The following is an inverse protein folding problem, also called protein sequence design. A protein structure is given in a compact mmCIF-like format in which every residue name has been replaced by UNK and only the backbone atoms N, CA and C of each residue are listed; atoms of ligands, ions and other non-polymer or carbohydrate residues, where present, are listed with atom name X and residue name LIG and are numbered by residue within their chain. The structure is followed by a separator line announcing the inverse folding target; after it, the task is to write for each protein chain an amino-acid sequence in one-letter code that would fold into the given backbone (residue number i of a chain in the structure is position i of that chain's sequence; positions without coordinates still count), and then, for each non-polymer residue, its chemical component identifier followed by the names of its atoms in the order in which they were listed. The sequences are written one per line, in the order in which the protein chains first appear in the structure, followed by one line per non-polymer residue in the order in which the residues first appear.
data_IF_350995130649
#
_entry.id   IF_350995130649
#
_cell.length_a   1.000
_cell.length_b   1.000
_cell.length_c   1.000
_cell.angle_alpha   90.00
_cell.angle_beta   90.00
_cell.angle_gamma   90.00
#
_symmetry.space_group_name_H-M   'P 1'
#
loop_
_entity.id
_entity.type
_entity.pdbx_description
1 polymer ?
#
# COMPACT_ATOMS: atom_id res chain seq x y z
N UNK A 1 12.71 -49.70 -17.15
CA UNK A 1 12.40 -49.93 -18.30
C UNK A 1 12.04 -48.65 -19.30
N UNK A 2 12.78 -48.31 -20.67
CA UNK A 2 11.76 -47.41 -21.25
C UNK A 2 10.59 -47.84 -22.11
N UNK A 3 9.89 -47.59 -21.66
CA UNK A 3 8.44 -48.27 -22.76
C UNK A 3 8.50 -47.27 -23.85
N UNK A 4 8.57 -48.14 -24.85
CA UNK A 4 8.70 -47.22 -26.29
C UNK A 4 7.25 -47.41 -26.94
N UNK A 5 6.12 -46.53 -26.61
CA UNK A 5 5.48 -46.16 -27.45
C UNK A 5 5.53 -46.03 -28.65
N UNK A 6 5.19 -46.78 -29.71
CA UNK A 6 5.30 -46.52 -30.75
C UNK A 6 4.04 -45.65 -31.31
N UNK A 7 4.10 -44.44 -31.34
CA UNK A 7 3.09 -43.48 -32.05
C UNK A 7 3.28 -42.98 -33.14
N UNK A 8 2.07 -43.07 -33.93
CA UNK A 8 1.82 -42.12 -35.05
C UNK A 8 3.06 -41.14 -35.57
N UNK A 9 2.73 -40.72 -36.30
CA UNK A 9 3.42 -39.48 -36.87
C UNK A 9 2.10 -38.71 -36.07
N UNK A 10 1.26 -38.73 -36.63
CA UNK A 10 -0.28 -37.63 -36.56
C UNK A 10 -0.16 -37.06 -34.47
N UNK A 11 0.03 -38.60 -34.36
CA UNK A 11 0.09 -38.54 -32.36
C UNK A 11 1.05 -37.66 -31.96
N UNK A 12 2.20 -37.85 -32.51
CA UNK A 12 3.36 -36.95 -31.69
C UNK A 12 3.19 -35.60 -32.21
N UNK A 13 2.97 -35.16 -33.47
CA UNK A 13 2.62 -33.75 -34.09
C UNK A 13 1.33 -33.28 -33.09
N UNK A 14 0.40 -33.96 -32.72
CA UNK A 14 -0.69 -33.88 -31.94
C UNK A 14 0.02 -33.54 -30.35
N UNK A 15 0.54 -34.30 -29.77
CA UNK A 15 1.22 -34.25 -28.52
C UNK A 15 2.44 -33.01 -28.47
N UNK A 16 2.79 -33.02 -29.12
CA UNK A 16 3.73 -31.41 -29.76
C UNK A 16 3.32 -30.63 -29.61
N UNK A 17 2.33 -30.65 -30.29
CA UNK A 17 1.37 -29.21 -30.26
C UNK A 17 0.85 -28.67 -29.21
N UNK A 18 -0.41 -29.97 -28.19
CA UNK A 18 -0.85 -29.95 -26.88
C UNK A 18 0.80 -29.52 -26.17
N UNK A 19 1.73 -29.83 -25.73
CA UNK A 19 3.08 -29.50 -25.14
C UNK A 19 3.59 -27.80 -25.50
N UNK A 20 3.75 -27.51 -26.42
CA UNK A 20 4.37 -26.35 -26.65
C UNK A 20 2.71 -25.18 -26.79
N UNK A 21 2.14 -25.63 -26.96
CA UNK A 21 0.71 -24.71 -26.48
C UNK A 21 0.51 -24.86 -24.99
N UNK A 22 0.87 -25.64 -24.21
CA UNK A 22 0.42 -25.38 -22.52
C UNK A 22 1.51 -24.51 -22.35
N UNK A 23 2.37 -25.23 -22.49
CA UNK A 23 3.95 -24.18 -22.18
C UNK A 23 3.98 -22.59 -22.05
N UNK A 24 3.36 -22.25 -23.62
CA UNK A 24 3.22 -20.97 -24.00
C UNK A 24 2.47 -20.31 -23.13
N UNK A 25 1.05 -20.93 -23.29
CA UNK A 25 -0.21 -20.10 -22.23
C UNK A 25 0.62 -20.19 -20.45
N UNK A 26 1.43 -21.05 -19.84
CA UNK A 26 2.04 -20.96 -18.76
C UNK A 26 2.74 -19.50 -18.79
N UNK A 27 3.59 -19.60 -19.50
CA UNK A 27 5.02 -18.15 -19.90
C UNK A 27 3.87 -16.96 -20.15
N UNK A 28 3.16 -17.37 -21.00
CA UNK A 28 1.98 -15.77 -21.15
C UNK A 28 1.63 -15.73 -19.98
N UNK A 29 0.89 -16.08 -19.28
CA UNK A 29 0.30 -16.03 -17.75
C UNK A 29 0.85 -15.43 -16.97
N UNK A 30 2.45 -15.96 -16.64
CA UNK A 30 3.57 -15.95 -15.79
C UNK A 30 3.63 -14.25 -16.21
N UNK A 31 4.67 -14.08 -17.54
CA UNK A 31 4.61 -13.08 -17.71
C UNK A 31 3.11 -11.36 -17.66
N UNK A 32 2.33 -11.98 -17.71
CA UNK A 32 1.33 -11.35 -17.70
C UNK A 32 1.26 -10.82 -16.14
N UNK A 33 1.31 -11.74 -15.50
CA UNK A 33 0.93 -11.60 -13.80
C UNK A 33 2.80 -10.85 -12.97
N UNK A 34 3.59 -11.42 -13.80
CA UNK A 34 5.17 -10.26 -13.09
C UNK A 34 4.92 -8.81 -14.03
N UNK A 35 4.57 -8.23 -15.30
CA UNK A 35 4.38 -7.30 -15.63
C UNK A 35 2.88 -6.69 -14.81
N UNK A 36 2.10 -7.14 -14.63
CA UNK A 36 0.65 -6.37 -13.85
C UNK A 36 1.05 -6.08 -12.54
N UNK A 37 2.07 -7.00 -11.72
CA UNK A 37 2.46 -7.15 -10.62
C UNK A 37 3.69 -6.17 -10.12
N UNK A 38 4.43 -5.90 -11.46
CA UNK A 38 5.69 -5.06 -10.96
C UNK A 38 5.08 -3.48 -11.98
N UNK A 39 3.92 -2.84 -12.41
CA UNK A 39 3.32 -2.05 -12.59
C UNK A 39 2.53 -1.46 -11.45
N UNK A 40 2.14 -1.97 -10.52
CA UNK A 40 1.06 -2.01 -9.33
C UNK A 40 2.34 -1.54 -8.11
N UNK A 41 3.82 -2.47 -8.36
CA UNK A 41 4.82 -1.84 -7.35
C UNK A 41 5.44 -0.33 -7.53
N UNK A 42 5.36 0.06 -9.02
CA UNK A 42 5.95 1.30 -9.43
C UNK A 42 4.30 1.95 -9.01
N UNK A 43 3.72 2.08 -9.48
CA UNK A 43 2.47 2.60 -9.03
C UNK A 43 2.49 3.18 -7.48
N UNK A 44 2.42 2.40 -6.65
CA UNK A 44 2.30 2.31 -5.34
C UNK A 44 3.47 2.73 -4.42
N UNK A 45 4.71 2.67 -4.92
CA UNK A 45 6.00 2.48 -4.45
C UNK A 45 6.28 1.29 -3.08
N UNK A 46 5.99 0.31 -3.57
CA UNK A 46 5.89 -0.84 -2.75
C UNK A 46 7.07 -2.08 -3.19
N UNK A 47 8.28 -2.22 -2.38
CA UNK A 47 9.36 -3.19 -2.81
C UNK A 47 8.86 -4.81 -3.01
N UNK A 48 7.67 -4.38 -1.96
CA UNK A 48 6.97 -5.89 -1.72
C UNK A 48 6.47 -6.59 -3.23
N UNK A 49 5.77 -5.72 -4.27
CA UNK A 49 5.41 -5.91 -5.73
C UNK A 49 6.75 -6.63 -6.27
N UNK A 50 7.89 -6.18 -5.86
CA UNK A 50 8.79 -6.10 -7.23
C UNK A 50 9.47 -7.50 -6.92
N UNK A 51 9.52 -8.04 -5.23
CA UNK A 51 10.19 -9.36 -5.04
C UNK A 51 8.92 -10.63 -5.39
N UNK A 52 7.94 -9.91 -5.34
CA UNK A 52 6.63 -11.12 -6.03
C UNK A 52 6.83 -11.31 -7.58
N UNK A 53 7.24 -10.22 -8.40
CA UNK A 53 7.36 -10.19 -9.72
C UNK A 53 8.56 -11.31 -10.13
N UNK A 54 9.95 -10.75 -9.05
CA UNK A 54 11.79 -11.54 -9.78
C UNK A 54 10.99 -12.76 -9.21
N UNK A 55 10.13 -13.50 -8.27
CA UNK A 55 10.25 -14.62 -7.54
C UNK A 55 9.44 -15.41 -8.90
N UNK A 56 8.17 -15.09 -9.23
CA UNK A 56 7.61 -15.56 -10.82
C UNK A 56 8.22 -16.09 -11.74
N UNK A 57 8.88 -14.83 -11.96
CA UNK A 57 9.94 -14.70 -13.42
C UNK A 57 11.01 -15.57 -13.46
N UNK A 58 11.71 -16.07 -12.38
CA UNK A 58 12.28 -16.70 -11.78
C UNK A 58 12.09 -18.24 -11.92
N UNK A 59 10.68 -18.52 -11.43
CA UNK A 59 10.03 -19.79 -11.59
C UNK A 59 9.58 -20.17 -13.25
N UNK A 60 9.34 -18.38 -13.94
CA UNK A 60 8.94 -19.25 -14.97
C UNK A 60 10.32 -19.63 -16.08
N UNK A 61 11.43 -19.01 -15.97
CA UNK A 61 12.78 -18.97 -16.48
C UNK A 61 13.35 -20.64 -16.22
N UNK A 62 13.16 -21.05 -14.37
CA UNK A 62 13.62 -22.05 -14.30
C UNK A 62 13.11 -23.36 -14.87
N UNK A 63 11.30 -23.46 -15.50
CA UNK A 63 10.53 -24.49 -16.01
C UNK A 63 10.94 -24.48 -17.29
N UNK A 64 11.05 -22.77 -17.82
CA UNK A 64 11.65 -23.00 -19.37
C UNK A 64 12.56 -23.76 -19.43
N UNK A 65 13.88 -23.91 -18.82
CA UNK A 65 14.63 -24.30 -19.02
C UNK A 65 14.89 -25.78 -18.67
N UNK A 66 13.70 -26.01 -17.75
CA UNK A 66 13.78 -27.49 -17.65
C UNK A 66 13.16 -28.52 -18.25
N UNK A 67 11.99 -27.51 -18.78
CA UNK A 67 11.02 -28.69 -20.08
C UNK A 67 12.11 -28.44 -21.46
N UNK A 68 13.21 -27.61 -21.13
CA UNK A 68 13.83 -27.61 -23.14
C UNK A 68 13.45 -26.49 -23.94
N UNK A 69 12.42 -25.89 -23.76
CA UNK A 69 11.89 -24.85 -24.81
C UNK A 69 12.79 -23.82 -25.32
N UNK A 70 13.34 -23.18 -24.27
CA UNK A 70 14.60 -22.43 -25.02
C UNK A 70 15.53 -23.09 -26.07
N UNK A 71 15.74 -24.44 -25.64
CA UNK A 71 16.16 -25.05 -26.80
C UNK A 71 15.89 -25.27 -28.26
N UNK A 72 14.12 -25.59 -27.55
CA UNK A 72 13.75 -25.65 -29.59
C UNK A 72 13.21 -23.97 -29.94
N UNK A 73 13.17 -22.85 -29.02
CA UNK A 73 12.78 -21.82 -29.50
C UNK A 73 13.86 -21.15 -30.46
N UNK A 74 15.77 -21.46 -29.88
CA UNK A 74 16.87 -21.16 -30.19
C UNK A 74 17.89 -22.10 -30.24
N UNK A 75 17.79 -23.17 -31.07
CA UNK A 75 17.96 -24.14 -31.29
C UNK A 75 19.97 -23.66 -31.89
N UNK A 76 20.30 -23.26 -32.41
CA UNK A 76 21.80 -22.23 -32.69
C UNK A 76 22.49 -22.00 -31.35
N UNK A 77 21.70 -21.50 -29.99
CA UNK A 77 22.26 -21.07 -29.04
C UNK A 77 22.77 -22.24 -28.11
N UNK A 78 23.94 -22.73 -28.36
CA UNK A 78 24.34 -24.06 -27.29
C UNK A 78 23.97 -23.81 -25.47
N UNK A 79 23.99 -21.97 -25.22
CA UNK A 79 23.80 -22.27 -23.85
C UNK A 79 22.71 -22.38 -23.28
N UNK A 80 21.44 -22.16 -23.90
CA UNK A 80 20.05 -22.47 -23.11
C UNK A 80 20.35 -24.30 -23.11
N UNK A 81 21.38 -25.04 -24.09
CA UNK A 81 20.82 -26.96 -23.62
C UNK A 81 21.92 -27.33 -22.37
N UNK A 82 22.41 -25.97 -21.63
CA UNK A 82 23.39 -26.48 -20.36
C UNK A 82 22.46 -26.31 -19.74
N UNK A 83 22.66 -27.48 -18.81
CA UNK A 83 21.82 -27.94 -17.38
C UNK A 83 22.64 -27.36 -16.62
N UNK A 84 23.58 -26.32 -16.13
CA UNK A 84 24.48 -26.08 -15.00
C UNK A 84 23.27 -24.50 -15.16
N UNK A 85 22.77 -23.63 -16.52
CA UNK A 85 21.94 -22.87 -16.20
C UNK A 85 20.70 -23.16 -16.08
N UNK A 86 19.99 -24.47 -15.64
CA UNK A 86 18.93 -25.03 -15.10
C UNK A 86 19.18 -24.80 -13.28
N UNK A 87 20.08 -25.32 -13.49
CA UNK A 87 20.74 -25.40 -11.44
C UNK A 87 20.67 -23.79 -11.50
N UNK A 88 21.21 -22.90 -12.28
CA UNK A 88 21.70 -21.47 -11.92
C UNK A 88 20.10 -21.02 -11.14
N UNK A 89 19.10 -21.01 -11.91
CA UNK A 89 17.54 -20.84 -11.74
C UNK A 89 16.82 -21.27 -10.59
N UNK A 90 17.20 -21.98 -10.21
CA UNK A 90 17.13 -23.02 -9.38
C UNK A 90 17.08 -22.83 -7.99
N UNK A 91 18.22 -22.12 -7.94
CA UNK A 91 18.87 -21.15 -6.59
C UNK A 91 18.46 -20.00 -6.72
N UNK A 92 18.18 -19.03 -7.73
CA UNK A 92 17.70 -17.85 -8.08
C UNK A 92 16.12 -17.94 -7.31
N UNK A 93 15.30 -19.06 -7.61
CA UNK A 93 13.96 -19.26 -7.64
C UNK A 93 14.18 -19.39 -6.07
N UNK A 94 14.63 -20.54 -5.85
CA UNK A 94 14.81 -20.22 -3.70
C UNK A 94 15.12 -18.95 -3.32
N UNK A 95 16.19 -18.45 -3.41
CA UNK A 95 16.18 -17.08 -2.99
C UNK A 95 15.01 -16.30 -2.91
N UNK A 96 14.57 -16.39 -4.58
CA UNK A 96 13.25 -15.08 -4.39
C UNK A 96 12.23 -15.52 -3.51
N UNK A 97 11.66 -16.54 -3.86
CA UNK A 97 10.47 -16.71 -2.57
C UNK A 97 10.79 -16.82 -1.02
N UNK A 98 11.83 -17.04 -0.71
CA UNK A 98 12.46 -16.68 0.56
C UNK A 98 12.00 -15.55 0.63
N UNK A 99 12.90 -14.31 -0.17
CA UNK A 99 12.68 -12.96 -0.07
C UNK A 99 11.22 -12.39 -0.40
N UNK A 100 10.38 -13.28 -0.93
CA UNK A 100 9.04 -12.95 -1.19
C UNK A 100 8.10 -12.79 -0.05
N UNK A 101 8.48 -14.12 0.50
CA UNK A 101 7.26 -14.73 2.14
C UNK A 101 8.38 -13.77 3.19
N UNK A 102 9.32 -13.51 3.27
CA UNK A 102 9.96 -12.70 4.32
C UNK A 102 9.45 -11.12 4.03
N UNK A 103 8.67 -10.64 3.37
CA UNK A 103 8.77 -9.35 2.63
C UNK A 103 6.21 -9.64 2.91
N UNK A 104 6.22 -10.49 2.55
CA UNK A 104 4.75 -11.03 2.46
C UNK A 104 4.13 -10.91 4.28
N UNK A 105 4.61 -12.23 4.58
CA UNK A 105 4.63 -11.94 5.98
C UNK A 105 5.20 -11.44 7.32
N UNK A 106 5.94 -10.88 6.97
CA UNK A 106 6.74 -9.52 7.70
C UNK A 106 7.83 -10.72 8.75
N UNK A 107 8.37 -11.09 8.49
CA UNK A 107 9.30 -12.22 9.36
C UNK A 107 10.26 -11.46 10.13
N UNK A 108 10.36 -10.34 9.73
CA UNK A 108 11.35 -9.09 10.96
C UNK A 108 10.67 -8.90 12.20
N UNK A 109 9.24 -8.84 12.37
CA UNK A 109 8.53 -8.47 13.56
C UNK A 109 8.01 -10.07 14.06
N UNK A 110 8.10 -10.62 12.91
CA UNK A 110 6.86 -12.82 13.39
C UNK A 110 8.81 -13.57 13.99
N UNK A 111 9.32 -13.25 13.61
CA UNK A 111 10.58 -14.10 13.88
C UNK A 111 11.82 -13.49 14.92
N UNK A 112 12.55 -14.32 15.56
CA UNK A 112 13.85 -13.77 16.51
C UNK A 112 14.94 -13.48 14.86
N UNK A 113 15.70 -12.83 15.64
CA UNK A 113 16.39 -12.18 14.64
C UNK A 113 17.66 -13.15 13.92
N UNK A 114 18.26 -14.50 14.53
CA UNK A 114 18.94 -15.28 14.45
C UNK A 114 17.94 -16.66 13.25
N UNK A 115 16.85 -16.53 13.89
CA UNK A 115 16.10 -17.53 13.01
C UNK A 115 15.97 -17.07 11.42
N UNK A 116 15.28 -15.23 11.66
CA UNK A 116 15.07 -15.01 10.61
C UNK A 116 16.37 -14.87 9.32
N UNK A 117 17.82 -14.61 10.13
CA UNK A 117 18.99 -14.40 9.61
C UNK A 117 19.55 -15.89 9.06
N UNK A 118 18.91 -16.98 9.74
CA UNK A 118 19.53 -18.35 9.26
C UNK A 118 18.63 -18.44 8.36
N UNK A 119 17.28 -18.67 7.57
CA UNK A 119 16.95 -18.41 6.55
C UNK A 119 17.19 -17.83 5.46
N UNK A 120 17.69 -16.57 5.85
CA UNK A 120 18.23 -15.88 4.72
C UNK A 120 19.31 -15.86 4.49
N UNK A 121 20.53 -15.91 5.07
CA UNK A 121 22.01 -17.20 5.06
C UNK A 121 21.58 -18.02 4.35
N UNK A 122 21.10 -19.80 4.55
CA UNK A 122 20.40 -20.30 3.91
C UNK A 122 20.03 -20.43 2.35
N UNK A 123 19.14 -19.74 2.26
CA UNK A 123 19.13 -19.00 0.97
C UNK A 123 20.36 -18.44 0.10
N UNK A 124 20.87 -17.39 0.78
CA UNK A 124 22.06 -16.44 -0.01
C UNK A 124 23.13 -17.80 -0.38
N UNK A 125 23.46 -18.59 0.35
CA UNK A 125 24.26 -19.98 0.28
C UNK A 125 23.57 -20.37 -0.86
N UNK A 126 22.12 -21.30 -0.93
CA UNK A 126 21.75 -21.73 -2.34
C UNK A 126 21.87 -21.04 -3.49
N UNK A 127 21.59 -19.70 -3.37
CA UNK A 127 22.04 -19.12 -4.35
C UNK A 127 23.36 -18.45 -4.89
N UNK A 128 24.50 -18.56 -3.98
CA UNK A 128 25.91 -18.66 -4.21
C UNK A 128 26.18 -20.05 -5.26
N UNK A 129 25.95 -20.98 -4.18
CA UNK A 129 26.35 -22.60 -4.66
C UNK A 129 25.91 -22.52 -6.33
N UNK A 130 24.68 -21.97 -6.49
CA UNK A 130 23.91 -22.47 -7.91
C UNK A 130 24.96 -21.37 -8.80
N UNK A 131 25.45 -20.60 -8.55
CA UNK A 131 26.57 -19.63 -9.30
C UNK A 131 28.06 -20.31 -9.46
N UNK A 132 28.32 -20.68 -8.38
CA UNK A 132 30.05 -21.55 -8.40
C UNK A 132 29.60 -22.70 -9.01
N UNK A 133 28.42 -23.78 -9.41
CA UNK A 133 28.24 -24.54 -10.53
C UNK A 133 28.52 -24.32 -11.90
N UNK A 134 28.77 -23.07 -12.50
CA UNK A 134 28.58 -22.96 -13.29
C UNK A 134 29.64 -22.68 -13.85
N UNK A 135 30.91 -21.84 -13.40
CA UNK A 135 32.29 -22.63 -13.45
C UNK A 135 33.14 -23.51 -13.27
N UNK A 136 32.30 -24.47 -12.46
CA UNK A 136 32.87 -26.19 -12.46
C UNK A 136 32.84 -27.08 -13.76
N UNK A 137 33.57 -28.42 -13.20
CA UNK A 137 33.29 -29.19 -14.32
C UNK A 137 32.10 -29.83 -14.04
N UNK A 138 31.83 -30.85 -15.20
CA UNK A 138 30.28 -31.28 -15.00
C UNK A 138 30.39 -32.33 -13.67
N UNK A 139 31.12 -32.92 -13.74
CA UNK A 139 31.23 -34.19 -12.44
C UNK A 139 31.65 -33.17 -11.29
N UNK A 140 31.97 -32.41 -11.01
CA UNK A 140 31.88 -31.45 -9.67
C UNK A 140 30.89 -30.63 -9.65
N UNK A 141 29.91 -30.03 -10.41
CA UNK A 141 28.83 -29.55 -10.84
C UNK A 141 27.72 -30.45 -10.33
N UNK A 142 27.53 -31.54 -10.55
CA UNK A 142 26.99 -32.81 -9.88
C UNK A 142 27.11 -33.27 -8.56
N UNK A 143 28.24 -32.91 -7.53
CA UNK A 143 28.82 -33.26 -6.28
C UNK A 143 27.88 -32.04 -5.56
N UNK A 144 27.99 -30.63 -6.04
CA UNK A 144 27.68 -29.92 -5.93
C UNK A 144 26.56 -29.76 -5.67
N UNK A 145 25.75 -30.28 -6.81
CA UNK A 145 23.86 -30.30 -6.64
C UNK A 145 23.44 -31.16 -5.64
N UNK A 146 24.36 -31.69 -5.19
CA UNK A 146 23.56 -32.52 -4.09
C UNK A 146 23.65 -32.12 -2.89
N UNK A 147 24.58 -30.63 -2.19
CA UNK A 147 24.73 -30.13 -1.48
C UNK A 147 23.65 -28.86 -1.92
N UNK A 148 23.50 -28.08 -2.84
CA UNK A 148 22.33 -27.60 -3.02
C UNK A 148 21.08 -27.93 -2.93
N UNK A 149 20.84 -29.24 -3.29
CA UNK A 149 19.56 -29.80 -2.84
C UNK A 149 19.02 -30.30 -1.69
N UNK A 150 20.12 -30.24 -0.58
CA UNK A 150 19.85 -30.77 0.49
C UNK A 150 19.80 -28.99 1.40
N UNK A 151 20.95 -28.51 1.27
CA UNK A 151 20.48 -26.84 1.60
C UNK A 151 18.90 -26.39 0.88
N UNK A 152 18.69 -26.59 -0.04
CA UNK A 152 17.91 -26.11 -0.63
C UNK A 152 16.23 -26.84 0.34
N UNK A 153 16.14 -28.16 0.92
CA UNK A 153 15.47 -28.79 1.36
C UNK A 153 15.38 -28.46 2.80
N UNK A 154 16.20 -27.51 3.35
CA UNK A 154 16.22 -27.07 4.90
C UNK A 154 16.01 -25.56 4.58
N UNK A 155 16.20 -24.60 3.69
CA UNK A 155 15.62 -23.59 3.76
C UNK A 155 13.88 -23.55 3.21
N UNK A 156 13.48 -24.82 2.72
CA UNK A 156 12.13 -24.19 2.42
C UNK A 156 11.47 -25.46 3.38
N UNK A 157 12.05 -26.35 4.62
CA UNK A 157 11.45 -27.06 5.45
C UNK A 157 11.40 -25.49 6.49
N UNK A 158 12.33 -24.92 6.50
CA UNK A 158 12.23 -23.56 7.62
C UNK A 158 11.29 -22.64 7.55
N UNK A 159 11.26 -22.50 6.16
CA UNK A 159 10.08 -21.24 5.68
C UNK A 159 9.11 -21.69 5.75
N UNK A 160 8.66 -22.92 5.48
CA UNK A 160 7.27 -23.76 5.98
C UNK A 160 6.77 -23.57 7.19
N UNK A 161 7.78 -23.90 8.44
CA UNK A 161 7.58 -23.88 9.66
C UNK A 161 7.35 -22.63 10.28
N UNK A 162 8.01 -21.44 9.28
CA UNK A 162 7.83 -19.98 9.89
C UNK A 162 6.58 -19.77 9.35
N UNK A 163 5.78 -20.08 8.08
CA UNK A 163 4.85 -19.93 7.40
C UNK A 163 3.64 -20.26 8.45
N UNK A 164 3.95 -21.43 8.49
CA UNK A 164 2.65 -22.20 9.81
C UNK A 164 2.73 -21.12 10.96
N UNK A 165 3.83 -20.81 11.61
CA UNK A 165 3.80 -19.72 12.44
C UNK A 165 3.34 -19.18 12.47
N UNK A 166 3.51 -18.27 11.27
CA UNK A 166 2.80 -16.88 11.00
C UNK A 166 1.07 -17.06 10.93
N UNK A 167 1.03 -18.06 10.71
CA UNK A 167 -1.05 -18.75 10.47
C UNK A 167 -1.21 -18.85 12.31
N UNK A 168 -0.47 -19.83 13.12
CA UNK A 168 -0.83 -19.83 14.37
C UNK A 168 -0.89 -18.52 14.78
N UNK A 169 0.14 -17.53 14.86
CA UNK A 169 0.04 -15.80 15.12
C UNK A 169 -0.97 -14.93 14.38
N UNK A 170 -2.37 -16.09 14.00
CA UNK A 170 -2.84 -14.79 13.01
C UNK A 170 -2.33 -13.90 11.74
N UNK A 171 -1.52 -14.08 11.69
CA UNK A 171 -0.93 -13.01 10.59
C UNK A 171 -1.66 -12.79 9.51
N UNK A 172 -1.46 -11.19 9.06
CA UNK A 172 -2.38 -11.30 7.63
C UNK A 172 -2.15 -11.60 6.57
N UNK A 173 -2.97 -12.90 5.97
CA UNK A 173 -2.62 -13.20 4.74
C UNK A 173 -1.93 -14.81 4.70
N UNK A 174 -1.02 -14.82 6.22
CA UNK A 174 -0.92 -15.96 5.95
C UNK A 174 -1.44 -17.68 5.76
N UNK A 175 -2.94 -17.62 5.77
CA UNK A 175 -3.98 -19.02 5.58
C UNK A 175 -3.93 -18.72 4.01
N UNK A 176 -3.88 -17.64 3.46
CA UNK A 176 -3.61 -17.58 1.84
C UNK A 176 -2.14 -18.41 1.51
N UNK A 177 -1.14 -17.56 2.06
CA UNK A 177 0.14 -18.29 1.52
C UNK A 177 0.40 -19.92 2.04
N UNK A 178 -0.07 -20.38 3.34
CA UNK A 178 -0.16 -21.81 3.26
C UNK A 178 -1.14 -22.24 2.36
N UNK A 179 -2.01 -22.12 1.87
CA UNK A 179 -3.07 -22.62 0.82
C UNK A 179 -2.02 -22.72 -0.55
N UNK A 180 -1.45 -21.56 -0.94
CA UNK A 180 -0.85 -21.88 -2.15
C UNK A 180 0.37 -22.81 -1.85
N UNK A 181 1.58 -22.38 -0.92
CA UNK A 181 2.16 -23.45 -0.33
C UNK A 181 1.50 -25.25 -0.62
N UNK A 182 0.52 -25.22 -0.13
CA UNK A 182 -0.05 -26.33 0.30
C UNK A 182 -0.45 -27.17 -1.46
N UNK A 183 -1.10 -26.03 -2.24
CA UNK A 183 -1.47 -26.71 -3.56
C UNK A 183 -0.18 -26.84 -4.09
N UNK A 184 0.96 -26.16 -4.10
CA UNK A 184 2.35 -26.91 -4.24
C UNK A 184 2.97 -27.83 -4.50
N UNK A 185 2.73 -28.32 -3.10
CA UNK A 185 3.15 -29.45 -2.43
C UNK A 185 2.12 -30.86 -3.03
N UNK A 186 0.75 -30.43 -2.80
CA UNK A 186 -0.32 -31.21 -3.48
C UNK A 186 0.46 -31.91 -5.12
N UNK A 187 0.54 -30.74 -5.95
CA UNK A 187 1.15 -30.83 -7.00
C UNK A 187 2.20 -31.77 -7.17
N UNK A 188 3.46 -31.41 -6.28
CA UNK A 188 4.67 -32.41 -6.49
C UNK A 188 3.97 -33.52 -6.29
N UNK A 189 3.56 -33.91 -5.03
CA UNK A 189 3.23 -35.14 -4.42
C UNK A 189 2.23 -35.91 -5.54
N UNK A 190 1.03 -35.26 -5.75
CA UNK A 190 0.49 -35.95 -7.38
C UNK A 190 1.37 -36.57 -7.94
N UNK A 191 2.18 -35.49 -8.48
CA UNK A 191 3.68 -36.13 -9.86
C UNK A 191 3.64 -37.33 -9.54
N UNK A 192 4.40 -37.70 -8.18
CA UNK A 192 5.30 -38.50 -7.78
C UNK A 192 4.57 -39.77 -7.51
N UNK A 193 3.14 -39.89 -7.11
CA UNK A 193 2.23 -40.63 -6.58
C UNK A 193 1.75 -41.48 -7.96
N UNK A 194 0.95 -40.28 -8.98
CA UNK A 194 0.41 -40.72 -10.27
C UNK A 194 1.44 -40.84 -11.20
N UNK A 195 2.49 -40.93 -11.28
CA UNK A 195 3.50 -40.63 -12.70
C UNK A 195 2.99 -41.74 -13.47
N UNK A 196 2.32 -43.52 -13.21
CA UNK A 196 2.25 -44.33 -14.02
C UNK A 196 0.47 -44.01 -14.08
N UNK A 197 -0.24 -43.20 -13.38
CA UNK A 197 -1.47 -43.18 -13.79
C UNK A 197 -1.64 -42.37 -14.85
N UNK A 198 -0.90 -40.90 -15.38
CA UNK A 198 -1.47 -40.41 -16.19
C UNK A 198 -0.39 -39.06 -16.74
N UNK A 199 0.21 -40.01 -18.24
CA UNK A 199 1.28 -38.70 -19.06
C UNK A 199 0.67 -37.37 -18.79
N UNK A 200 -0.30 -37.15 -18.53
CA UNK A 200 -0.27 -35.83 -18.84
C UNK A 200 -0.20 -34.79 -17.60
N UNK A 201 -0.48 -35.48 -16.63
CA UNK A 201 -0.41 -35.35 -15.12
C UNK A 201 0.77 -35.60 -14.59
N UNK A 202 2.02 -36.30 -14.76
CA UNK A 202 3.03 -36.14 -14.83
C UNK A 202 3.90 -34.94 -15.19
N UNK A 203 3.36 -34.68 -16.55
CA UNK A 203 4.04 -33.64 -16.99
C UNK A 203 3.93 -32.17 -17.00
N UNK A 204 2.03 -31.59 -16.74
CA UNK A 204 1.81 -30.61 -16.13
C UNK A 204 1.25 -30.26 -14.89
N UNK A 205 1.35 -31.51 -14.32
CA UNK A 205 0.45 -30.85 -12.49
C UNK A 205 0.97 -30.06 -12.08
N UNK A 206 2.62 -30.26 -12.44
CA UNK A 206 3.43 -29.22 -11.38
C UNK A 206 3.31 -27.85 -12.27
N UNK A 207 3.23 -27.81 -13.82
CA UNK A 207 2.83 -26.35 -13.87
C UNK A 207 1.44 -25.60 -13.57
N UNK A 208 0.46 -26.37 -13.21
CA UNK A 208 -0.17 -25.86 -12.67
C UNK A 208 -0.72 -25.72 -11.79
N UNK A 209 0.67 -26.46 -10.51
CA UNK A 209 0.09 -26.16 -9.15
C UNK A 209 0.63 -24.90 -9.01
N UNK A 210 2.23 -24.47 -9.82
CA UNK A 210 2.54 -23.35 -9.43
C UNK A 210 1.67 -22.40 -10.41
N UNK A 211 1.26 -22.67 -11.26
CA UNK A 211 -0.17 -21.58 -11.47
C UNK A 211 -1.16 -21.08 -10.67
N UNK A 212 -1.48 -22.16 -10.09
CA UNK A 212 -2.68 -21.60 -9.27
C UNK A 212 -1.62 -21.05 -7.63
N UNK A 213 -0.27 -21.30 -7.46
CA UNK A 213 0.30 -20.90 -6.32
C UNK A 213 0.35 -19.43 -6.42
N UNK A 214 1.03 -18.87 -7.95
CA UNK A 214 1.34 -17.52 -8.21
C UNK A 214 0.04 -17.09 -8.10
N UNK A 215 -1.59 -17.24 -8.39
CA UNK A 215 -2.33 -16.45 -8.18
C UNK A 215 -2.69 -16.63 -7.26
N UNK A 216 -3.22 -17.36 -6.08
CA UNK A 216 -3.11 -17.31 -4.88
C UNK A 216 -1.89 -15.90 -4.20
N UNK A 217 -0.98 -16.12 -4.75
CA UNK A 217 0.27 -15.11 -4.06
C UNK A 217 -0.05 -13.94 -4.48
N UNK A 218 -0.69 -13.53 -5.56
CA UNK A 218 -0.86 -12.21 -6.15
C UNK A 218 -2.22 -11.71 -5.34
N UNK A 219 -2.97 -12.40 -5.14
CA UNK A 219 -4.09 -12.23 -4.12
C UNK A 219 -3.36 -11.78 -2.59
N UNK A 220 -2.67 -12.45 -2.33
CA UNK A 220 -2.61 -12.72 -0.98
C UNK A 220 -1.57 -11.12 -0.94
N UNK A 221 -0.82 -10.99 -1.83
CA UNK A 221 0.54 -9.64 -2.21
C UNK A 221 -0.90 -8.92 -2.18
N UNK A 222 -1.95 -8.61 -2.91
CA UNK A 222 -3.08 -7.67 -3.10
C UNK A 222 -3.51 -7.14 -2.02
N UNK A 223 -3.98 -8.51 -1.09
CA UNK A 223 -4.50 -7.43 0.04
C UNK A 223 -3.93 -7.23 1.45
N UNK A 224 -2.17 -7.45 0.86
CA UNK A 224 -1.48 -6.77 1.90
C UNK A 224 -0.95 -5.28 1.80
N UNK A 225 -1.19 -5.27 0.43
CA UNK A 225 -0.69 -3.80 0.14
C UNK A 225 -1.85 -2.97 0.66
N UNK A 226 -3.25 -3.62 -0.12
CA UNK A 226 -4.51 -3.17 0.51
C UNK A 226 -4.63 -2.50 2.10
N UNK A 227 -4.55 -3.85 2.55
CA UNK A 227 -4.39 -3.54 4.40
C UNK A 227 -3.42 -2.05 4.52
N UNK A 228 -2.26 -1.97 4.13
CA UNK A 228 -0.94 -1.02 4.52
C UNK A 228 -1.43 0.42 3.86
N UNK A 229 -2.45 0.25 3.06
CA UNK A 229 -2.80 1.63 2.59
C UNK A 229 -3.77 2.19 3.20
N UNK A 230 -4.84 1.27 3.80
CA UNK A 230 -5.76 1.47 4.81
C UNK A 230 -5.10 1.51 5.97
N UNK A 231 -3.96 1.27 6.75
CA UNK A 231 -3.46 1.61 7.82
C UNK A 231 -2.88 2.61 7.47
N UNK A 232 -2.06 3.28 6.45
CA UNK A 232 -1.26 4.70 6.26
C UNK A 232 -2.74 5.69 6.20
N UNK A 233 -3.95 5.53 5.75
CA UNK A 233 -4.71 6.52 5.58
C UNK A 233 -5.39 6.70 6.90
N UNK A 234 -5.90 5.39 7.76
CA UNK A 234 -5.79 5.75 8.95
C UNK A 234 -5.71 6.34 10.04
N UNK A 235 -4.30 5.96 9.55
CA UNK A 235 -2.78 7.14 10.48
C UNK A 235 -2.85 8.45 10.10
N UNK A 236 -3.31 8.83 8.90
CA UNK A 236 -2.94 9.67 8.36
C UNK A 236 -4.07 11.19 9.40
N UNK A 237 -5.49 10.29 9.05
CA UNK A 237 -6.41 11.26 9.38
C UNK A 237 -6.54 11.05 10.91
N UNK A 238 -5.58 10.03 11.66
CA UNK A 238 -5.50 10.21 13.32
C UNK A 238 -4.44 11.68 13.55
N UNK A 239 -3.52 11.85 12.59
CA UNK A 239 -2.37 12.68 12.87
C UNK A 239 -2.90 13.85 12.55
N UNK A 240 -4.51 14.09 11.32
CA UNK A 240 -4.33 14.87 10.97
C UNK A 240 -5.29 15.91 11.17
N UNK A 241 -5.91 15.16 12.72
CA UNK A 241 -7.16 15.56 13.22
C UNK A 241 -7.37 16.24 14.43
N UNK A 242 -7.56 17.23 14.53
CA UNK A 242 -7.76 18.03 16.18
C UNK A 242 -8.47 16.94 17.34
N UNK A 243 -8.34 16.33 18.16
CA UNK A 243 -8.17 15.09 19.88
C UNK A 243 -9.99 16.12 19.76
N UNK A 244 -10.05 17.20 19.95
CA UNK A 244 -10.84 18.06 20.70
C UNK A 244 -12.29 18.41 19.86
N UNK A 245 -11.76 19.10 18.87
CA UNK A 245 -12.52 20.11 18.21
C UNK A 245 -13.54 18.41 17.07
N UNK A 246 -12.31 17.48 16.39
CA UNK A 246 -12.91 16.72 15.51
C UNK A 246 -12.84 17.18 14.45
N UNK A 247 -12.03 18.46 14.16
CA UNK A 247 -11.88 19.53 12.69
C UNK A 247 -10.15 18.94 12.14
N UNK A 248 -9.60 19.26 11.11
CA UNK A 248 -8.50 19.53 10.80
C UNK A 248 -7.61 20.27 11.90
N UNK A 249 -6.66 19.55 12.08
CA UNK A 249 -5.71 19.90 12.98
C UNK A 249 -4.63 20.89 12.14
N UNK A 250 -3.44 21.74 12.19
CA UNK A 250 -2.84 22.68 11.04
C UNK A 250 -2.15 21.84 10.26
N UNK A 251 -1.44 20.73 10.65
CA UNK A 251 -0.81 19.81 9.34
C UNK A 251 -1.64 19.00 9.02
N UNK A 252 -2.99 18.76 9.26
CA UNK A 252 -3.98 18.08 8.36
C UNK A 252 -4.79 19.35 7.76
N UNK A 253 -5.31 20.39 8.09
CA UNK A 253 -5.34 21.77 6.92
C UNK A 253 -4.69 22.09 6.25
N UNK A 254 -3.27 21.93 6.47
CA UNK A 254 -2.42 22.74 5.33
C UNK A 254 -1.72 21.68 3.96
N UNK A 255 -2.65 20.46 4.53
CA UNK A 255 -2.49 19.12 3.34
C UNK A 255 -3.20 19.44 2.28
N UNK A 256 -4.60 19.49 3.04
CA UNK A 256 -5.76 19.45 1.81
C UNK A 256 -6.02 21.18 1.79
N UNK A 257 -5.70 22.41 2.02
CA UNK A 257 -5.56 23.77 1.78
C UNK A 257 -4.98 23.96 0.85
N UNK A 258 -3.70 23.17 0.44
CA UNK A 258 -2.42 23.24 -0.59
C UNK A 258 -3.27 22.44 -1.92
N UNK A 259 -4.12 21.37 -1.64
CA UNK A 259 -4.65 21.03 -2.45
C UNK A 259 -5.82 21.46 -3.22
N UNK A 260 -6.47 22.38 -2.27
CA UNK A 260 -7.99 23.34 -2.96
C UNK A 260 -6.89 24.45 -3.68
N UNK A 261 -5.58 25.21 -2.92
CA UNK A 261 -4.91 25.70 -3.77
C UNK A 261 -4.46 25.63 -4.93
N UNK A 262 -4.25 24.35 -5.18
CA UNK A 262 -3.46 23.74 -6.51
C UNK A 262 -4.56 24.08 -7.42
N UNK A 263 -5.51 22.95 -6.92
CA UNK A 263 -7.30 23.05 -8.06
C UNK A 263 -7.32 24.35 -7.99
N UNK A 264 -7.73 25.27 -7.07
CA UNK A 264 -7.71 26.72 -8.06
C UNK A 264 -6.63 27.37 -8.86
N UNK A 265 -6.05 26.86 -8.72
CA UNK A 265 -4.76 27.63 -9.56
C UNK A 265 -4.99 27.15 -10.84
N UNK A 266 -5.65 25.89 -11.17
CA UNK A 266 -5.84 24.88 -12.69
C UNK A 266 -6.80 25.70 -13.14
N UNK A 267 -7.78 25.59 -12.14
CA UNK A 267 -9.03 25.51 -12.83
C UNK A 267 -9.88 27.07 -12.79
N UNK A 268 -9.26 27.50 -11.97
CA UNK A 268 -10.21 29.20 -12.18
C UNK A 268 -10.91 29.21 -10.96
N UNK A 269 -11.75 29.85 -10.57
CA UNK A 269 -13.02 30.60 -9.74
C UNK A 269 -12.47 31.49 -8.45
N UNK A 270 -13.24 31.42 -7.31
CA UNK A 270 -12.46 31.68 -6.40
C UNK A 270 -12.22 31.15 -4.75
N UNK A 271 -11.26 31.35 -4.26
CA UNK A 271 -10.83 30.75 -3.28
C UNK A 271 -11.37 31.76 -2.01
N UNK A 272 -11.95 31.07 -1.11
CA UNK A 272 -12.81 31.77 -0.04
C UNK A 272 -11.78 31.54 1.04
N UNK A 273 -11.31 32.54 2.06
CA UNK A 273 -10.48 31.94 3.72
C UNK A 273 -11.46 32.43 4.42
N UNK A 274 -11.55 31.40 5.61
CA UNK A 274 -11.64 32.65 6.80
C UNK A 274 -11.41 32.03 8.14
N UNK A 275 -10.65 33.37 8.50
CA UNK A 275 -9.58 32.77 9.82
C UNK A 275 -10.71 33.78 11.34
N UNK A 276 -10.87 32.67 11.75
CA UNK A 276 -11.73 33.22 12.95
C UNK A 276 -11.30 32.48 14.24
N UNK A 277 -11.25 33.48 14.95
CA UNK A 277 -11.00 33.31 16.50
C UNK A 277 -12.28 33.93 17.59
N UNK A 278 -12.31 32.75 18.45
CA UNK A 278 -13.12 33.05 19.72
C UNK A 278 -12.77 33.85 20.84
N UNK A 279 -13.58 34.81 20.44
CA UNK A 279 -13.26 36.35 21.52
C UNK A 279 -13.43 36.29 23.02
N UNK A 280 -12.43 36.77 23.62
CA UNK A 280 -12.25 36.65 25.41
C UNK A 280 -12.36 35.20 25.40
N UNK A 281 -12.01 34.15 24.95
CA UNK A 281 -11.54 32.83 24.82
C UNK A 281 -10.88 32.34 26.39
N UNK A 282 -9.71 32.89 26.52
CA UNK A 282 -9.01 33.27 28.08
C UNK A 282 -10.03 33.65 28.89
N UNK A 283 -10.86 34.53 28.91
CA UNK A 283 -11.54 35.09 30.03
C UNK A 283 -12.65 33.93 30.77
N UNK A 284 -13.11 33.34 29.38
CA UNK A 284 -14.11 32.36 29.43
C UNK A 284 -13.74 30.79 30.11
N UNK A 285 -11.93 30.48 29.97
CA UNK A 285 -11.16 29.43 30.46
C UNK A 285 -11.23 29.89 32.09
N UNK A 286 -11.02 31.70 32.47
CA UNK A 286 -9.82 31.84 33.44
C UNK A 286 -11.70 31.63 34.49
N UNK A 287 -12.79 32.06 34.05
CA UNK A 287 -14.27 32.20 34.86
C UNK A 287 -15.04 30.76 34.52
N UNK A 288 -15.20 30.23 33.64
CA UNK A 288 -15.88 28.74 33.79
C UNK A 288 -15.23 27.56 33.97
N UNK A 289 -13.82 27.90 34.07
CA UNK A 289 -12.85 26.56 33.85
C UNK A 289 -12.85 26.12 32.40
N UNK A 290 -11.14 25.23 32.34
CA UNK A 290 -10.77 24.73 30.81
C UNK A 290 -12.10 23.39 30.01
N UNK A 291 -12.82 23.13 31.15
CA UNK A 291 -13.95 22.49 30.42
C UNK A 291 -15.26 22.91 29.95
N UNK A 292 -15.27 24.02 30.51
CA UNK A 292 -16.41 24.69 29.59
C UNK A 292 -16.15 25.59 27.89
N UNK A 293 -14.82 25.94 28.26
CA UNK A 293 -13.85 26.07 27.03
C UNK A 293 -13.72 25.45 26.42
N UNK A 294 -13.40 24.14 26.81
CA UNK A 294 -12.80 23.23 25.51
C UNK A 294 -14.72 22.71 24.92
N UNK A 295 -15.83 22.88 25.28
CA UNK A 295 -17.25 22.96 25.15
C UNK A 295 -17.60 23.81 24.15
N UNK A 296 -17.32 24.84 24.34
CA UNK A 296 -17.17 25.90 23.51
C UNK A 296 -16.54 25.66 21.91
N UNK A 297 -14.99 25.54 22.36
CA UNK A 297 -14.74 25.39 21.29
C UNK A 297 -15.22 23.85 20.57
N UNK A 298 -15.93 22.80 20.95
CA UNK A 298 -16.35 21.73 20.23
C UNK A 298 -17.42 22.13 19.83
N UNK A 299 -18.63 23.51 19.91
CA UNK A 299 -19.77 23.73 19.68
C UNK A 299 -19.27 24.97 18.31
N UNK A 300 -17.98 25.39 18.40
CA UNK A 300 -17.62 26.43 17.34
C UNK A 300 -17.28 25.01 16.04
N UNK A 301 -16.44 24.15 16.27
CA UNK A 301 -16.14 23.57 15.08
C UNK A 301 -17.35 22.63 14.86
N UNK A 302 -18.31 22.36 15.89
CA UNK A 302 -19.74 21.73 15.08
C UNK A 302 -20.19 22.53 13.92
N UNK A 303 -20.43 24.12 14.22
CA UNK A 303 -21.07 25.06 13.91
C UNK A 303 -20.35 25.08 12.00
N UNK A 304 -18.78 25.12 12.05
CA UNK A 304 -18.04 25.19 11.04
C UNK A 304 -18.55 24.07 10.46
N UNK A 305 -18.31 22.95 11.08
CA UNK A 305 -19.03 20.97 9.74
C UNK A 305 -19.78 21.88 9.41
N UNK A 306 -20.92 21.84 10.08
CA UNK A 306 -22.29 21.73 9.39
C UNK A 306 -22.20 23.13 8.60
N UNK A 307 -21.87 24.16 7.99
CA UNK A 307 -21.70 24.89 7.23
C UNK A 307 -20.82 24.79 6.43
N UNK A 308 -19.81 23.92 6.66
CA UNK A 308 -18.91 23.92 5.03
C UNK A 308 -19.32 22.50 4.44
N UNK A 309 -19.01 22.12 3.33
CA UNK A 309 -18.99 20.94 2.14
C UNK A 309 -18.21 20.00 2.76
N UNK A 310 -18.02 18.91 2.62
CA UNK A 310 -17.14 17.79 2.71
C UNK A 310 -15.41 18.31 2.14
N UNK A 311 -15.76 18.97 0.97
CA UNK A 311 -14.32 19.20 -0.03
C UNK A 311 -13.98 20.63 0.55
N UNK A 312 -14.61 21.44 1.80
CA UNK A 312 -14.15 22.59 2.30
C UNK A 312 -12.90 22.15 3.47
N UNK A 313 -11.57 22.44 3.40
CA UNK A 313 -10.69 22.30 4.28
C UNK A 313 -11.18 23.64 5.91
N UNK A 314 -11.85 22.70 6.99
CA UNK A 314 -12.42 23.42 8.30
C UNK A 314 -10.92 22.92 9.45
N UNK A 315 -10.62 23.71 9.95
CA UNK A 315 -9.36 23.58 10.58
C UNK A 315 -9.48 24.13 12.22
N UNK A 316 -8.27 23.69 13.08
CA UNK A 316 -8.57 24.30 14.09
C UNK A 316 -6.56 24.61 14.13
N UNK A 317 -6.14 26.11 14.06
CA UNK A 317 -4.17 26.42 13.68
C UNK A 317 -4.35 26.10 15.28
N UNK A 318 -4.69 25.80 16.38
CA UNK A 318 -4.39 26.21 17.50
C UNK A 318 -5.01 27.36 18.57
N UNK A 319 -5.23 26.85 19.99
CA UNK A 319 -6.00 27.47 21.12
C UNK A 319 -7.33 28.06 20.62
N UNK A 320 -8.09 29.05 20.50
CA UNK A 320 -9.17 29.38 20.09
C UNK A 320 -9.06 29.29 18.61
N UNK A 321 -8.02 29.45 17.65
CA UNK A 321 -8.05 30.07 16.48
C UNK A 321 -8.58 28.75 15.22
N UNK A 322 -9.52 28.95 14.53
CA UNK A 322 -10.21 28.46 13.49
C UNK A 322 -9.84 28.98 12.12
N UNK A 323 -9.72 28.46 10.79
CA UNK A 323 -9.81 28.61 9.73
C UNK A 323 -10.40 27.68 8.79
N UNK A 324 -11.51 28.04 7.69
CA UNK A 324 -12.46 27.31 6.60
C UNK A 324 -11.56 27.85 5.36
N UNK A 325 -10.92 27.30 4.92
CA UNK A 325 -10.78 27.46 3.33
C UNK A 325 -11.78 26.12 1.92
N UNK A 326 -12.31 27.72 0.70
CA UNK A 326 -13.05 26.52 0.38
C UNK A 326 -12.75 27.38 -1.19
N UNK A 327 -13.21 26.32 -2.21
CA UNK A 327 -12.99 26.44 -4.03
C UNK A 327 -13.97 26.69 -4.15
N UNK A 328 -15.00 28.13 -4.39
CA UNK A 328 -15.84 28.06 -4.96
C UNK A 328 -16.00 28.25 -6.53
N UNK A 329 -17.12 28.26 -7.40
CA UNK A 329 -16.80 28.64 -8.73
C UNK A 329 -17.38 30.04 -9.10
N UNK A 330 -18.04 30.79 -8.49
CA UNK A 330 -18.56 32.26 -8.35
C UNK A 330 -18.73 32.97 -7.18
N UNK A 331 -18.29 34.26 -7.44
CA UNK A 331 -18.39 35.39 -6.50
C UNK A 331 -19.33 34.93 -5.27
N UNK A 332 -20.47 34.94 -5.96
CA UNK A 332 -21.74 35.35 -5.33
C UNK A 332 -21.52 33.47 -4.07
N UNK A 333 -20.91 32.48 -4.58
CA UNK A 333 -21.05 31.14 -3.46
C UNK A 333 -19.84 31.96 -2.62
N UNK A 334 -18.65 32.01 -2.90
CA UNK A 334 -18.06 32.52 -1.64
C UNK A 334 -18.74 33.77 -0.87
N UNK A 335 -19.62 34.83 -1.01
CA UNK A 335 -20.05 35.51 0.07
C UNK A 335 -20.87 35.04 0.78
N UNK A 336 -22.31 33.90 -0.36
CA UNK A 336 -22.99 33.10 0.72
C UNK A 336 -22.55 32.51 1.61
N UNK A 337 -21.59 31.74 1.23
CA UNK A 337 -20.18 30.83 2.54
C UNK A 337 -19.76 31.93 3.73
N UNK A 338 -19.22 32.74 3.20
CA UNK A 338 -18.74 33.69 4.15
C UNK A 338 -19.81 34.37 5.18
N UNK A 339 -20.95 34.59 4.75
CA UNK A 339 -21.68 35.41 5.56
C UNK A 339 -22.86 34.14 6.10
N UNK A 340 -22.70 33.47 6.06
CA UNK A 340 -23.56 31.93 6.26
C UNK A 340 -22.44 31.92 8.02
N UNK A 341 -21.40 31.61 7.62
CA UNK A 341 -20.33 31.34 8.69
C UNK A 341 -20.69 32.56 9.66
N UNK A 342 -20.16 33.49 9.10
CA UNK A 342 -20.29 34.79 9.58
C UNK A 342 -21.69 35.08 10.59
N UNK A 343 -22.41 34.62 10.14
CA UNK A 343 -23.89 35.21 10.75
C UNK A 343 -24.25 33.92 11.96
N UNK A 344 -23.56 32.62 11.99
CA UNK A 344 -23.72 31.54 12.17
C UNK A 344 -22.99 31.65 13.95
N UNK A 345 -22.34 32.13 13.42
CA UNK A 345 -20.88 32.78 14.98
C UNK A 345 -20.83 34.44 15.58
N UNK A 346 -22.15 35.03 14.67
CA UNK A 346 -22.44 35.95 16.16
C UNK A 346 -22.71 36.02 16.79
N UNK A 347 -23.55 35.86 17.51
CA UNK A 347 -23.68 35.63 19.15
C UNK A 347 -24.70 34.41 19.50
N UNK A 348 -24.01 33.98 19.87
CA UNK A 348 -24.62 32.28 20.28
C UNK A 348 -24.70 31.69 22.01
N UNK A 349 -25.74 31.25 22.12
CA UNK A 349 -26.07 30.81 23.59
C UNK A 349 -25.28 29.31 23.30
N UNK A 350 -23.94 29.39 24.35
CA UNK A 350 -23.61 27.81 24.43
C UNK A 350 -24.28 27.25 26.20
N UNK A 351 -25.16 26.22 25.67
CA UNK A 351 -25.31 25.60 27.12
C UNK A 351 -24.41 24.23 27.62
N UNK A 352 -23.51 24.71 28.98
CA UNK A 352 -23.14 23.96 29.23
C UNK A 352 -23.72 22.84 30.70
N UNK A 353 -23.44 21.98 31.64
CA UNK A 353 -24.26 21.16 32.20
C UNK A 353 -25.04 22.16 33.42
N UNK A 354 -24.33 23.14 33.45
CA UNK A 354 -24.50 24.35 35.04
C UNK A 354 -24.91 25.55 34.47
N UNK A 355 -24.77 26.27 33.10
CA UNK A 355 -24.35 27.70 32.78
C UNK A 355 -24.42 27.59 31.46
N UNK A 356 -24.99 29.08 31.19
CA UNK A 356 -25.10 29.13 29.79
C UNK A 356 -24.38 30.35 29.13
N UNK A 357 -23.06 30.17 28.32
CA UNK A 357 -22.25 31.13 27.97
C UNK A 357 -22.47 32.09 26.60
N UNK A 358 -22.83 33.03 26.57
CA UNK A 358 -22.95 33.96 25.58
C UNK A 358 -21.68 33.96 24.87
N UNK A 359 -21.39 33.35 23.56
CA UNK A 359 -19.71 33.46 22.87
C UNK A 359 -20.01 34.03 21.39
N UNK A 360 -18.93 35.34 21.00
CA UNK A 360 -18.68 35.47 20.16
C UNK A 360 -17.91 35.21 19.19
N UNK A 361 -17.67 35.33 18.13
CA UNK A 361 -16.15 35.01 17.21
C UNK A 361 -16.14 35.50 16.35
N UNK A 362 -14.46 36.38 16.31
CA UNK A 362 -14.59 37.35 15.41
C UNK A 362 -13.86 36.57 13.89
N UNK A 363 -14.25 37.03 12.84
CA UNK A 363 -14.23 36.47 11.58
C UNK A 363 -13.18 37.28 10.75
N UNK A 364 -12.55 37.26 10.00
CA UNK A 364 -11.63 37.80 8.87
C UNK A 364 -11.86 37.28 8.00
N UNK A 365 -12.51 37.59 6.69
CA UNK A 365 -12.84 37.01 5.57
C UNK A 365 -12.25 37.35 3.83
N UNK A 366 -11.30 36.53 3.84
CA UNK A 366 -10.26 36.82 2.52
C UNK A 366 -11.27 35.91 0.50
N UNK A 367 -11.33 37.06 -0.07
CA UNK A 367 -12.20 36.43 -1.14
C UNK A 367 -10.99 36.43 -2.16
N UNK A 368 -10.77 35.52 -3.28
CA UNK A 368 -9.97 36.21 -4.55
C UNK A 368 -10.21 35.24 -5.80
N UNK A 369 -10.17 35.92 -6.45
CA UNK A 369 -9.71 35.08 -8.14
C UNK A 369 -8.27 34.94 -8.64
N UNK A 370 -7.72 35.53 -7.79
CA UNK A 370 -6.32 35.67 -8.44
C UNK A 370 -5.55 34.65 -8.07
N UNK A 371 -4.83 34.33 -8.55
CA UNK A 371 -3.49 33.05 -8.39
C UNK A 371 -3.07 33.66 -7.53
N UNK A 372 -2.42 32.55 -6.50
CA UNK A 372 -1.89 32.49 -5.22
C UNK A 372 -1.15 31.94 -5.29
N UNK A 373 0.02 32.35 -4.88
CA UNK A 373 1.57 31.31 -4.76
C UNK A 373 1.85 30.63 -3.54
N UNK A 374 0.95 30.69 -2.19
CA UNK A 374 1.47 29.94 -1.35
C UNK A 374 0.07 30.25 -0.34
N UNK A 375 -0.01 29.19 0.39
CA UNK A 375 -1.30 29.12 1.96
C UNK A 375 -0.83 30.99 2.92
N UNK A 376 0.63 30.96 3.03
CA UNK A 376 1.39 31.67 3.82
C UNK A 376 0.61 33.42 3.84
N UNK A 377 0.96 33.71 2.78
CA UNK A 377 0.28 34.81 1.95
C UNK A 377 -1.59 34.81 2.66
N UNK A 378 -2.22 33.53 1.86
CA UNK A 378 -3.52 33.78 1.78
C UNK A 378 -4.12 34.22 3.63
N UNK A 379 -3.63 33.35 4.60
CA UNK A 379 -3.70 33.16 5.63
C UNK A 379 -3.35 34.69 6.19
N UNK A 380 -2.35 35.50 6.03
CA UNK A 380 -1.55 36.78 6.63
C UNK A 380 -2.51 37.56 5.96
N UNK A 381 -3.32 37.68 5.40
CA UNK A 381 -4.39 38.46 4.78
C UNK A 381 -5.99 38.47 5.70
N UNK A 382 -6.42 37.01 5.61
CA UNK A 382 -7.66 36.88 6.50
C UNK A 382 -7.21 36.99 7.94
N UNK A 383 -6.36 36.71 8.25
CA UNK A 383 -5.87 37.04 9.94
C UNK A 383 -6.01 38.70 9.79
N UNK A 384 -5.38 39.56 9.57
CA UNK A 384 -5.56 40.90 9.89
C UNK A 384 -7.01 41.41 9.27
N UNK A 385 -7.46 40.95 8.57
CA UNK A 385 -9.03 41.21 8.32
C UNK A 385 -9.76 40.60 9.76
N UNK A 386 -9.76 39.95 9.99
CA UNK A 386 -9.91 39.50 11.78
C UNK A 386 -9.40 40.09 12.56
N UNK A 387 -8.12 40.43 12.43
CA UNK A 387 -7.91 41.71 13.82
C UNK A 387 -8.61 42.59 13.60
N UNK A 388 -8.57 42.94 12.69
CA UNK A 388 -9.55 44.53 12.09
C UNK A 388 -10.68 44.28 12.86
N UNK A 389 -11.36 43.20 12.63
CA UNK A 389 -12.81 42.94 13.21
C UNK A 389 -12.53 42.87 14.76
N UNK A 390 -11.99 42.30 15.21
CA UNK A 390 -11.84 41.61 16.75
C UNK A 390 -11.49 43.23 17.42
N UNK A 391 -10.62 44.48 16.82
CA UNK A 391 -10.95 45.96 17.00
C UNK A 391 -12.04 46.30 17.45
N UNK A 392 -12.79 45.96 16.50
CA UNK A 392 -13.83 46.63 16.68
C UNK A 392 -14.66 46.19 17.30
N UNK A 393 -15.06 45.16 17.82
CA UNK A 393 -15.67 44.50 18.59
C UNK A 393 -15.35 44.88 19.97
N UNK A 394 -14.19 44.71 20.02
CA UNK A 394 -13.39 45.52 21.63
C UNK A 394 -13.45 46.43 21.67
N UNK A 395 -13.43 47.52 20.95
CA UNK A 395 -13.79 49.36 20.78
C UNK A 395 -15.37 49.77 21.25
N UNK A 396 -16.50 48.37 20.80
CA UNK A 396 -17.96 48.27 20.82
C UNK A 396 -18.76 48.41 22.12
N UNK A 397 -17.66 46.97 22.65
CA UNK A 397 -18.16 46.51 24.35
C UNK A 397 -17.40 47.68 25.32
N UNK A 398 -16.21 48.59 24.79
CA UNK A 398 -15.93 49.47 25.96
C UNK A 398 -16.50 50.88 25.73
N UNK A 399 -17.57 50.86 25.11
CA UNK A 399 -18.55 51.67 24.78
C UNK A 399 -19.74 51.43 25.00
N UNK A 400 -20.26 49.99 25.67
CA UNK A 400 -21.66 50.07 26.08
C UNK A 400 -20.99 49.58 27.64
N UNK A 401 -20.08 49.59 28.29
CA UNK A 401 -19.82 49.57 29.38
C UNK A 401 -19.96 50.83 29.97
#
# INVERSE_FOLDING_TARGET
PVRLNIATLNDFQTLASIHTFTLSLFIGFCLALTLYVGMLGTSMRNYGFYSYSFYVLSAAIFFLLQEGLLNIAFPHVAFFSNFKLHLLFAGITVFAAVRFLDQLLDFKALLKVWQRQFILGMACSALALSFVQIILSTSDAMRVNSTLSLITLITMTCTLSSCVYAAYRKVHCSNLVLMGIAVMVFSMMFRLVFSDVSAFMYRYGLIVGITIEAFIFAIATSRKVKKLDDDRLSAFKRASTDSLCKVLNRSGWEGIAQSLLTNFNKEGGYLTLLFIDVDNFKEINDHYGHHCGDKVLQVIAKILLSRCRDQDAVGRLGGDEFVVLSHCYSEGQSERLAARIEASLLERDIRTDNVVISVTASVGTYITNERCKDLTTLLNKADKLMYSVKEKHKTAQLASS
#
